data_IF_014742540918
#
_entry.id   IF_014742540918
#
_cell.length_a   1.000
_cell.length_b   1.000
_cell.length_c   1.000
_cell.angle_alpha   90.00
_cell.angle_beta   90.00
_cell.angle_gamma   90.00
#
_symmetry.space_group_name_H-M   'P 1'
#
loop_
_entity.id
_entity.type
_entity.pdbx_description
1 polymer ?
#
# COMPACT_ATOMS: atom_id res chain seq x y z
N UNK A 1 -3.68 -1.93 5.88
CA UNK A 1 -2.07 -1.81 4.66
C UNK A 1 -1.45 -2.58 5.45
N UNK A 2 -0.53 -3.34 4.12
CA UNK A 2 0.02 -4.14 4.37
C UNK A 2 1.47 -3.72 4.21
N UNK A 3 2.94 -4.55 5.04
CA UNK A 3 3.68 -4.30 4.59
C UNK A 3 4.97 -5.82 4.49
N UNK A 4 5.35 -5.51 3.28
CA UNK A 4 6.10 -6.68 2.43
C UNK A 4 7.92 -6.37 2.89
N UNK A 5 8.20 -7.34 3.11
CA UNK A 5 7.82 -9.04 3.00
C UNK A 5 7.27 -9.14 4.18
N UNK A 6 6.89 -8.91 5.18
CA UNK A 6 6.41 -9.54 6.82
C UNK A 6 5.49 -10.33 6.21
N UNK A 7 4.00 -9.10 6.06
CA UNK A 7 2.81 -9.67 5.33
C UNK A 7 2.85 -10.31 4.14
N UNK A 8 3.66 -10.70 3.64
CA UNK A 8 3.54 -12.48 2.44
C UNK A 8 3.27 -13.48 3.16
N UNK A 9 3.99 -13.49 3.69
CA UNK A 9 3.76 -14.54 4.80
C UNK A 9 2.14 -14.72 5.73
N UNK A 10 1.79 -13.84 5.90
CA UNK A 10 0.75 -13.88 6.72
C UNK A 10 -0.88 -13.58 5.96
N UNK A 11 -0.86 -12.54 5.26
CA UNK A 11 -1.83 -11.78 4.77
C UNK A 11 -2.22 -11.74 3.38
N UNK A 12 -1.15 -12.31 2.72
CA UNK A 12 -0.91 -12.13 1.05
C UNK A 12 -1.91 -13.78 0.58
N UNK A 13 -2.38 -14.86 1.11
CA UNK A 13 -2.54 -15.75 0.79
C UNK A 13 -4.21 -15.57 0.74
N UNK A 14 -4.56 -14.54 1.70
CA UNK A 14 -5.88 -14.03 2.00
C UNK A 14 -6.25 -12.94 0.62
N UNK A 15 -5.49 -12.21 0.73
CA UNK A 15 -5.43 -11.47 -1.01
C UNK A 15 -5.51 -11.87 -2.41
N UNK A 16 -4.75 -13.37 -2.49
CA UNK A 16 -4.75 -14.01 -3.45
C UNK A 16 -5.83 -14.93 -3.74
N UNK A 17 -6.08 -15.81 -2.56
CA UNK A 17 -7.69 -16.45 -2.73
C UNK A 17 -8.70 -16.43 -1.94
N UNK A 18 -8.63 -14.86 -1.69
CA UNK A 18 -9.82 -14.76 -0.81
C UNK A 18 -10.69 -13.88 -1.49
N UNK A 19 -11.85 -13.27 -1.11
CA UNK A 19 -12.62 -12.18 -1.52
C UNK A 19 -11.85 -11.36 -3.17
N UNK A 20 -12.50 -11.41 -3.94
CA UNK A 20 -12.06 -10.96 -4.67
C UNK A 20 -12.41 -9.43 -5.88
N UNK A 21 -13.18 -8.66 -3.96
CA UNK A 21 -13.49 -7.30 -4.91
C UNK A 21 -12.85 -6.16 -4.73
N UNK A 22 -11.71 -6.82 -4.31
CA UNK A 22 -10.36 -5.62 -3.89
C UNK A 22 -9.86 -5.12 -5.06
N UNK A 23 -9.60 -3.58 -4.84
CA UNK A 23 -8.64 -3.40 -5.90
C UNK A 23 -7.27 -2.67 -5.16
N UNK A 24 -6.17 -2.79 -5.39
CA UNK A 24 -4.89 -3.08 -4.89
C UNK A 24 -4.06 -1.80 -5.12
N UNK A 25 -3.31 -0.92 -4.24
CA UNK A 25 -2.37 0.15 -4.54
C UNK A 25 -0.84 -0.44 -3.94
N UNK A 26 -0.23 -0.57 -4.60
CA UNK A 26 1.17 -0.76 -4.50
C UNK A 26 1.93 0.58 -3.96
N UNK A 27 2.63 0.71 -3.25
CA UNK A 27 4.08 1.55 -3.15
C UNK A 27 4.83 1.03 -3.02
N UNK A 28 6.04 1.32 -3.66
CA UNK A 28 7.36 0.69 -4.09
C UNK A 28 8.62 1.83 -3.72
N UNK A 29 8.86 2.05 -2.75
CA UNK A 29 9.92 3.09 -2.75
C UNK A 29 11.29 2.62 -3.19
N UNK A 30 12.40 3.61 -3.99
CA UNK A 30 13.56 3.18 -4.68
C UNK A 30 14.47 3.42 -3.96
N UNK A 31 15.01 2.71 -2.29
CA UNK A 31 15.60 2.80 -2.06
C UNK A 31 17.20 2.21 -2.02
N UNK A 32 18.10 3.06 -2.15
CA UNK A 32 19.60 2.60 -2.50
C UNK A 32 19.91 2.59 -1.36
N UNK A 33 19.37 1.07 -0.65
CA UNK A 33 20.32 0.50 0.45
C UNK A 33 21.39 -0.28 -0.03
N UNK A 34 22.69 -0.25 0.20
CA UNK A 34 23.84 -0.29 -0.74
C UNK A 34 24.21 -1.85 -0.03
N UNK A 35 23.45 -2.44 1.14
CA UNK A 35 23.86 -3.29 1.89
C UNK A 35 23.60 -4.57 0.91
N UNK A 36 24.99 -5.27 1.20
CA UNK A 36 25.04 -6.56 0.68
C UNK A 36 24.29 -7.77 1.87
N UNK A 37 23.91 -8.57 0.71
CA UNK A 37 23.56 -9.93 2.06
C UNK A 37 24.91 -11.03 2.04
N UNK A 38 25.10 -11.12 3.61
CA UNK A 38 26.22 -11.85 4.19
C UNK A 38 26.12 -13.34 3.30
N UNK A 39 27.44 -13.46 2.62
CA UNK A 39 27.11 -14.70 2.03
C UNK A 39 27.55 -15.82 2.88
N UNK A 40 28.28 -15.75 3.90
CA UNK A 40 28.70 -16.82 5.05
C UNK A 40 26.98 -17.24 5.73
N UNK A 41 26.28 -16.27 5.99
CA UNK A 41 24.97 -17.10 6.81
C UNK A 41 23.86 -17.65 5.91
N UNK A 42 24.61 -17.50 4.36
CA UNK A 42 23.08 -18.00 4.19
C UNK A 42 23.48 -19.84 3.69
N UNK A 43 22.05 -20.44 3.52
CA UNK A 43 22.01 -21.84 3.47
C UNK A 43 22.33 -21.89 2.18
N UNK A 44 22.10 -23.39 1.92
CA UNK A 44 22.53 -23.90 0.32
C UNK A 44 21.33 -24.19 -0.70
N UNK A 45 20.07 -23.96 -0.07
CA UNK A 45 18.71 -23.44 -0.54
C UNK A 45 18.67 -21.89 -1.09
N UNK A 46 19.75 -20.88 -0.47
CA UNK A 46 19.39 -19.77 -0.83
C UNK A 46 20.13 -18.86 -1.30
N UNK A 47 21.42 -20.08 -2.54
CA UNK A 47 22.49 -19.51 -3.23
C UNK A 47 22.02 -18.57 -4.38
N UNK A 48 21.02 -18.34 -4.38
CA UNK A 48 20.11 -17.27 -5.60
C UNK A 48 20.15 -16.31 -4.49
N UNK A 49 20.67 -15.73 -3.67
CA UNK A 49 20.74 -14.29 -2.98
C UNK A 49 22.53 -14.13 -2.44
N UNK A 50 23.25 -14.89 -3.48
CA UNK A 50 24.40 -14.60 -3.31
C UNK A 50 24.95 -13.04 -3.93
N UNK A 51 25.56 -12.49 -3.55
CA UNK A 51 25.91 -11.41 -3.47
C UNK A 51 25.34 -10.19 -4.32
N UNK A 52 23.85 -10.52 -4.05
CA UNK A 52 22.87 -9.57 -3.92
C UNK A 52 22.49 -8.81 -3.11
N UNK A 53 22.20 -7.39 -3.72
CA UNK A 53 21.99 -6.35 -2.35
C UNK A 53 20.25 -6.19 -2.12
N UNK A 54 20.29 -6.09 -0.70
CA UNK A 54 18.54 -5.95 0.06
C UNK A 54 17.75 -5.56 -1.36
N UNK A 55 17.87 -4.14 -1.43
CA UNK A 55 17.09 -3.39 -2.68
C UNK A 55 16.58 -4.13 -3.78
N UNK A 56 18.20 -5.21 -4.04
CA UNK A 56 17.27 -6.32 -5.44
C UNK A 56 16.38 -6.93 -5.03
N UNK A 57 16.49 -7.84 -3.76
CA UNK A 57 15.33 -8.59 -3.43
C UNK A 57 14.42 -8.23 -2.99
N UNK A 58 14.00 -6.89 -2.82
CA UNK A 58 12.80 -6.38 -2.49
C UNK A 58 12.09 -6.13 -3.83
N UNK A 59 13.27 -4.96 -4.21
CA UNK A 59 12.60 -5.29 -5.85
C UNK A 59 11.82 -6.37 -6.29
N UNK A 60 12.40 -7.23 -6.47
CA UNK A 60 12.44 -8.71 -6.96
C UNK A 60 10.99 -9.31 -5.80
N UNK A 61 10.94 -9.30 -5.14
CA UNK A 61 9.73 -9.52 -4.72
C UNK A 61 8.31 -8.24 -4.78
N UNK A 62 8.56 -7.36 -4.82
CA UNK A 62 7.64 -6.40 -5.66
C UNK A 62 7.28 -7.08 -6.99
N UNK A 63 8.25 -6.88 -7.94
CA UNK A 63 8.02 -7.35 -9.57
C UNK A 63 6.93 -9.18 -9.50
N UNK A 64 7.69 -10.11 -8.34
CA UNK A 64 6.69 -11.00 -8.04
C UNK A 64 5.42 -10.99 -8.06
N UNK A 65 5.33 -9.95 -6.75
CA UNK A 65 3.80 -10.17 -6.50
C UNK A 65 3.07 -9.42 -7.56
N UNK A 66 3.23 -8.16 -8.18
CA UNK A 66 2.52 -7.62 -9.52
C UNK A 66 2.69 -8.77 -10.16
N UNK A 67 3.18 -9.58 -10.69
CA UNK A 67 2.97 -10.74 -11.66
C UNK A 67 2.47 -12.01 -11.63
N UNK A 68 2.28 -11.93 -9.55
CA UNK A 68 1.16 -13.11 -9.58
C UNK A 68 -0.38 -12.63 -9.74
N UNK A 69 -0.57 -11.21 -9.22
CA UNK A 69 -1.65 -10.61 -8.91
C UNK A 69 -2.19 -10.30 -10.66
N UNK A 70 -1.74 -10.25 -11.71
CA UNK A 70 -1.56 -10.13 -13.28
C UNK A 70 -2.28 -11.52 -13.65
N UNK A 71 -1.74 -12.54 -13.00
CA UNK A 71 -1.90 -13.92 -13.32
C UNK A 71 -3.45 -14.36 -12.39
N UNK A 72 -3.47 -13.84 -11.94
CA UNK A 72 -4.83 -14.18 -11.23
C UNK A 72 -6.10 -13.03 -11.50
N UNK A 73 -6.18 -12.43 -12.06
CA UNK A 73 -6.33 -11.23 -13.09
C UNK A 73 -6.88 -10.17 -11.59
N UNK A 74 -6.25 -9.69 -10.55
CA UNK A 74 -6.64 -9.08 -9.26
C UNK A 74 -6.55 -7.36 -9.36
N UNK A 75 -6.98 -6.51 -10.06
CA UNK A 75 -6.87 -5.23 -10.10
C UNK A 75 -5.78 -4.56 -9.55
N UNK A 76 -5.06 -4.27 -9.64
CA UNK A 76 -3.82 -3.26 -8.81
C UNK A 76 -3.35 -2.03 -9.43
N UNK A 77 -2.87 -0.95 -8.85
CA UNK A 77 -2.07 -0.57 -9.46
C UNK A 77 -0.66 0.17 -8.44
N UNK A 78 0.00 0.91 -9.46
CA UNK A 78 1.82 0.71 -8.50
C UNK A 78 1.89 2.10 -8.76
N UNK A 79 2.53 2.89 -7.53
CA UNK A 79 3.57 4.18 -7.80
C UNK A 79 5.10 3.59 -7.04
N UNK A 80 6.04 4.34 -7.98
CA UNK A 80 7.20 4.04 -7.81
C UNK A 80 7.84 5.23 -6.95
N UNK A 81 8.25 5.10 -6.38
CA UNK A 81 8.57 6.65 -5.69
C UNK A 81 10.17 6.34 -5.73
N UNK A 82 10.54 7.66 -6.13
CA UNK A 82 11.98 7.34 -6.57
C UNK A 82 12.72 8.35 -5.32
N UNK A 83 12.12 9.30 -4.73
CA UNK A 83 13.21 9.67 -3.48
C UNK A 83 11.81 9.75 -2.16
N UNK A 84 12.64 9.84 -1.39
CA UNK A 84 11.97 10.05 0.28
C UNK A 84 11.87 11.41 0.78
N UNK A 85 11.43 12.35 0.11
CA UNK A 85 11.56 13.69 0.45
C UNK A 85 9.63 14.36 0.78
N UNK A 86 9.96 15.52 1.40
CA UNK A 86 8.27 16.55 1.75
C UNK A 86 7.97 16.78 0.47
N UNK A 87 8.47 16.59 -0.53
CA UNK A 87 8.29 17.07 -2.17
C UNK A 87 7.21 16.08 -2.58
N UNK A 88 7.70 14.62 -2.48
CA UNK A 88 6.92 13.56 -3.17
C UNK A 88 5.84 13.20 -2.16
N UNK A 89 5.91 13.38 -1.49
CA UNK A 89 5.20 13.50 0.08
C UNK A 89 3.69 14.65 -0.36
N UNK A 90 3.88 15.42 -0.64
CA UNK A 90 2.82 16.65 -1.12
C UNK A 90 2.00 16.36 -2.48
N UNK A 91 3.07 15.65 -3.23
CA UNK A 91 2.93 15.59 -4.88
C UNK A 91 1.52 14.27 -4.33
N UNK A 92 2.31 13.03 -3.25
CA UNK A 92 1.25 11.47 -3.08
C UNK A 92 -0.19 12.37 -2.20
N UNK A 93 0.02 13.46 -1.41
CA UNK A 93 -1.33 13.95 -0.76
C UNK A 93 -2.05 14.71 -2.17
N UNK A 94 -1.69 15.57 -3.12
CA UNK A 94 -2.17 16.17 -3.41
C UNK A 94 -3.27 15.09 -4.74
N UNK A 95 -2.53 14.08 -5.14
CA UNK A 95 -2.97 12.87 -6.01
C UNK A 95 -4.07 12.53 -5.27
N UNK A 96 -3.86 11.90 -4.22
CA UNK A 96 -5.16 11.12 -3.26
C UNK A 96 -6.27 12.52 -2.96
N UNK A 97 -6.12 13.21 -2.74
CA UNK A 97 -7.42 14.58 -2.94
C UNK A 97 -7.92 14.66 -4.40
N UNK A 98 -7.24 14.79 -5.08
CA UNK A 98 -7.87 15.06 -6.18
C UNK A 98 -8.39 13.80 -7.10
N UNK A 99 -8.11 12.78 -6.27
CA UNK A 99 -8.60 11.21 -7.04
C UNK A 99 -9.88 11.49 -5.63
N UNK A 100 -9.71 11.70 -4.55
CA UNK A 100 -11.61 11.65 -4.08
C UNK A 100 -12.27 12.56 -4.59
N UNK A 101 -12.21 13.91 -5.06
CA UNK A 101 -12.88 14.35 -5.37
C UNK A 101 -13.22 14.56 -6.88
N UNK A 102 -12.12 13.75 -7.49
CA UNK A 102 -12.82 13.23 -9.13
C UNK A 102 -14.01 11.93 -8.69
N UNK A 103 -13.41 10.83 -8.16
CA UNK A 103 -14.16 9.68 -7.63
C UNK A 103 -15.25 10.38 -7.11
N UNK A 104 -15.74 11.38 -6.16
CA UNK A 104 -16.82 11.86 -5.78
C UNK A 104 -17.68 12.88 -7.07
N UNK A 105 -17.31 13.23 -7.69
CA UNK A 105 -18.07 13.75 -8.59
C UNK A 105 -18.21 12.71 -9.55
N UNK A 106 -17.63 11.29 -9.87
CA UNK A 106 -17.74 10.13 -11.05
C UNK A 106 -19.05 9.73 -10.26
N UNK A 107 -19.08 9.63 -8.95
CA UNK A 107 -20.21 8.72 -8.09
C UNK A 107 -21.66 9.59 -8.00
N UNK A 108 -21.61 11.17 -8.16
CA UNK A 108 -22.47 12.24 -7.88
C UNK A 108 -22.44 12.13 -6.37
N UNK A 109 -21.38 12.11 -5.65
CA UNK A 109 -21.56 11.87 -4.09
C UNK A 109 -20.81 13.50 -3.96
N UNK A 110 -21.26 14.59 -2.81
CA UNK A 110 -20.14 15.29 -2.64
C UNK A 110 -18.74 15.19 -1.45
N UNK A 111 -17.59 14.96 -1.82
CA UNK A 111 -16.75 14.60 -1.19
C UNK A 111 -16.37 15.24 -0.28
N UNK A 112 -17.05 16.75 -0.50
CA UNK A 112 -16.47 17.89 1.09
C UNK A 112 -17.25 17.83 2.24
N UNK A 113 -18.37 16.71 2.34
CA UNK A 113 -19.27 16.98 3.56
C UNK A 113 -19.33 15.67 4.14
N UNK A 114 -19.33 15.43 5.28
CA UNK A 114 -19.52 13.67 6.45
C UNK A 114 -21.19 14.07 7.50
N UNK A 115 -21.96 14.40 6.50
CA UNK A 115 -22.91 13.89 7.47
C UNK A 115 -23.18 13.06 8.39
N UNK A 116 -22.74 12.17 8.07
CA UNK A 116 -22.90 11.08 9.30
C UNK A 116 -22.08 11.40 10.64
N UNK A 117 -20.81 11.55 10.39
CA UNK A 117 -19.98 12.49 10.93
C UNK A 117 -21.12 13.77 12.40
N UNK A 118 -21.70 14.27 11.24
CA UNK A 118 -22.05 15.38 11.98
C UNK A 118 -23.15 14.98 13.28
N UNK A 119 -23.93 13.93 12.29
CA UNK A 119 -24.90 13.24 13.53
C UNK A 119 -24.56 12.70 14.87
N UNK A 120 -23.29 12.33 14.91
CA UNK A 120 -22.25 11.65 15.92
C UNK A 120 -21.87 12.99 16.98
N UNK A 121 -21.65 14.12 16.28
CA UNK A 121 -21.17 15.45 16.86
C UNK A 121 -22.76 16.14 17.52
N UNK A 122 -23.33 16.29 16.66
CA UNK A 122 -24.72 16.51 17.31
C UNK A 122 -25.66 15.76 18.49
N UNK A 123 -25.50 14.28 18.23
CA UNK A 123 -26.27 13.37 19.86
C UNK A 123 -25.02 13.29 20.97
N UNK A 124 -23.85 13.47 20.92
CA UNK A 124 -23.17 13.94 21.84
C UNK A 124 -22.70 15.44 22.98
N UNK A 125 -23.29 16.23 21.70
CA UNK A 125 -23.60 17.37 22.61
C UNK A 125 -24.70 17.33 23.04
N UNK A 126 -26.13 16.78 22.62
CA UNK A 126 -27.19 16.44 23.64
C UNK A 126 -27.38 15.39 24.53
N UNK A 127 -26.28 14.41 24.80
CA UNK A 127 -25.86 13.53 25.54
C UNK A 127 -25.48 14.38 27.00
N UNK A 128 -24.58 14.95 26.64
CA UNK A 128 -23.47 16.30 27.29
C UNK A 128 -24.46 16.82 28.26
N UNK A 129 -25.44 17.63 27.67
CA UNK A 129 -25.68 18.73 27.96
C UNK A 129 -27.20 17.74 28.90
N UNK A 130 -27.77 16.82 29.30
CA UNK A 130 -28.28 15.79 29.78
C UNK A 130 -27.78 15.39 31.06
N UNK A 131 -26.43 15.68 31.52
CA UNK A 131 -25.59 15.20 32.22
C UNK A 131 -24.90 16.07 33.25
#
# INVERSE_FOLDING_TARGET
ISSVPKDNHSVMQLYLDGFKNNFFTFFYVMDKQPKKIDNNTLLSSHKYLRNKKISDVLYSQFRATQKVFLKKKIPFRSFIIKKRDEKTLGELFAFFILETILLGKALKINPFNQPAVELIKTDTAKILKAI
#
